data_IF_142650577650
#
_entry.id   IF_142650577650
#
_cell.length_a   1.000
_cell.length_b   1.000
_cell.length_c   1.000
_cell.angle_alpha   90.00
_cell.angle_beta   90.00
_cell.angle_gamma   90.00
#
_symmetry.space_group_name_H-M   'P 1'
#
loop_
_entity.id
_entity.type
_entity.pdbx_description
1 polymer ?
#
# COMPACT_ATOMS: atom_id res chain seq x y z
N UNK A 1 -18.20 3.00 31.09
CA UNK A 1 -18.93 3.05 29.66
C UNK A 1 -19.19 2.04 29.56
N UNK A 2 -20.73 1.42 29.39
CA UNK A 2 -20.73 0.12 28.79
C UNK A 2 -20.63 -0.45 27.41
N UNK A 3 -19.86 -1.18 28.21
CA UNK A 3 -19.54 -2.17 26.96
C UNK A 3 -21.17 -2.87 25.75
N UNK A 4 -21.51 -2.45 24.40
CA UNK A 4 -22.15 -3.00 23.64
C UNK A 4 -21.46 -4.76 23.40
N UNK A 5 -22.17 -5.95 23.69
CA UNK A 5 -21.42 -7.28 23.79
C UNK A 5 -22.10 -7.24 22.15
N UNK A 6 -21.69 -7.08 21.24
CA UNK A 6 -22.17 -7.54 19.76
C UNK A 6 -22.61 -9.18 20.21
N UNK A 7 -23.52 -9.44 20.41
CA UNK A 7 -24.19 -11.24 20.11
C UNK A 7 -23.99 -11.65 18.99
N UNK A 8 -22.79 -12.33 18.87
CA UNK A 8 -22.58 -13.13 17.46
C UNK A 8 -22.81 -14.34 17.38
N UNK A 9 -24.45 -14.37 16.86
CA UNK A 9 -25.18 -15.54 16.52
C UNK A 9 -24.59 -16.09 15.57
N UNK A 10 -23.81 -17.27 15.61
CA UNK A 10 -23.35 -18.43 14.15
C UNK A 10 -24.53 -18.89 13.82
N UNK A 11 -25.29 -18.13 12.97
CA UNK A 11 -26.32 -19.03 11.77
C UNK A 11 -25.48 -19.85 10.81
N UNK A 12 -25.63 -21.26 11.15
CA UNK A 12 -25.05 -22.39 10.32
C UNK A 12 -25.93 -22.78 9.03
N UNK A 13 -27.19 -21.90 8.69
CA UNK A 13 -28.08 -22.06 7.17
C UNK A 13 -28.82 -20.47 7.07
N UNK A 14 -28.45 -20.19 6.26
CA UNK A 14 -28.94 -18.62 5.81
C UNK A 14 -30.13 -18.67 4.56
N UNK A 15 -30.05 -20.24 4.30
CA UNK A 15 -31.13 -20.32 3.24
C UNK A 15 -32.42 -20.04 2.87
N UNK A 16 -32.90 -19.61 3.96
CA UNK A 16 -34.63 -19.09 4.09
C UNK A 16 -34.51 -18.21 4.87
N UNK A 17 -33.34 -17.23 4.75
CA UNK A 17 -33.53 -15.70 5.38
C UNK A 17 -33.90 -14.77 4.41
N UNK A 18 -35.10 -13.78 4.91
CA UNK A 18 -35.61 -12.76 3.88
C UNK A 18 -35.33 -11.86 4.71
N UNK A 19 -35.20 -10.74 4.15
CA UNK A 19 -34.60 -9.42 4.61
C UNK A 19 -35.35 -8.39 3.56
N UNK A 20 -35.70 -7.35 4.05
CA UNK A 20 -36.25 -5.94 3.85
C UNK A 20 -35.52 -5.31 2.54
N UNK A 21 -36.34 -4.80 1.77
CA UNK A 21 -35.71 -3.74 0.82
C UNK A 21 -34.73 -3.15 1.25
N UNK A 22 -34.36 -2.15 2.14
CA UNK A 22 -34.15 -0.94 3.27
C UNK A 22 -32.13 -2.01 3.40
N UNK A 23 -32.54 -3.32 3.88
CA UNK A 23 -31.46 -3.93 4.63
C UNK A 23 -30.84 -4.58 3.22
N UNK A 24 -31.66 -5.50 2.20
CA UNK A 24 -30.84 -5.54 1.23
C UNK A 24 -29.85 -4.47 0.59
N UNK A 25 -30.60 -3.22 0.38
CA UNK A 25 -29.80 -2.47 -0.31
C UNK A 25 -28.50 -1.68 0.57
N UNK A 26 -28.65 -1.69 1.87
CA UNK A 26 -27.25 -1.45 2.28
C UNK A 26 -26.38 -2.47 2.03
N UNK A 27 -26.62 -3.86 2.13
CA UNK A 27 -25.72 -5.07 1.88
C UNK A 27 -25.17 -4.96 0.56
N UNK A 28 -26.08 -5.24 -0.41
CA UNK A 28 -25.35 -4.63 -1.93
C UNK A 28 -25.39 -2.91 -2.33
N UNK A 29 -25.23 -2.46 -1.57
CA UNK A 29 -24.79 -0.87 -1.84
C UNK A 29 -25.68 0.15 -2.64
N UNK A 30 -26.42 -0.28 -2.80
CA UNK A 30 -27.95 0.05 -3.94
C UNK A 30 -29.27 1.25 -3.31
N UNK A 31 -29.74 1.72 -4.02
CA UNK A 31 -31.17 2.62 -3.25
C UNK A 31 -31.91 1.52 -3.51
N UNK A 32 -33.48 1.85 -2.65
CA UNK A 32 -33.90 1.06 -2.56
C UNK A 32 -34.92 1.07 -3.70
N UNK A 33 -34.65 2.07 -4.73
CA UNK A 33 -35.62 2.34 -5.88
C UNK A 33 -34.83 1.29 -6.62
N UNK A 34 -33.57 1.26 -6.58
CA UNK A 34 -32.97 0.20 -7.82
C UNK A 34 -33.13 -1.00 -6.93
N UNK A 35 -33.54 -1.55 -6.08
CA UNK A 35 -33.96 -3.37 -5.61
C UNK A 35 -35.06 -3.30 -6.12
N UNK A 36 -36.15 -2.12 -6.05
CA UNK A 36 -37.51 -2.42 -6.72
C UNK A 36 -37.48 -2.77 -7.90
N UNK A 37 -36.53 -2.21 -8.83
CA UNK A 37 -36.12 -2.26 -10.09
C UNK A 37 -35.43 -3.63 -11.01
N UNK A 38 -34.25 -4.39 -9.66
CA UNK A 38 -33.57 -5.00 -10.15
C UNK A 38 -34.38 -6.35 -9.55
N UNK A 39 -35.63 -6.79 -8.60
CA UNK A 39 -36.48 -7.25 -8.75
C UNK A 39 -37.56 -7.62 -9.74
N UNK A 40 -37.88 -6.47 -10.74
CA UNK A 40 -39.01 -6.21 -11.98
C UNK A 40 -37.95 -6.90 -12.54
N UNK A 41 -36.51 -6.93 -12.94
CA UNK A 41 -35.91 -7.55 -13.63
C UNK A 41 -35.38 -8.90 -13.55
N UNK A 42 -36.00 -9.49 -12.61
CA UNK A 42 -36.21 -10.88 -11.92
C UNK A 42 -34.77 -10.97 -11.11
N UNK A 43 -33.59 -10.27 -11.11
CA UNK A 43 -32.34 -10.37 -10.12
C UNK A 43 -32.60 -10.43 -9.14
N UNK A 44 -33.50 -9.75 -8.45
CA UNK A 44 -33.43 -10.11 -6.51
C UNK A 44 -34.82 -11.12 -6.67
N UNK A 45 -34.91 -11.85 -6.23
CA UNK A 45 -35.56 -12.91 -5.60
C UNK A 45 -36.61 -12.28 -4.64
N UNK A 46 -38.33 -12.47 -4.92
CA UNK A 46 -39.50 -11.50 -4.18
C UNK A 46 -39.50 -12.76 -3.49
N UNK A 47 -39.80 -12.87 -1.53
CA UNK A 47 -40.50 -13.67 -0.85
C UNK A 47 -42.00 -13.28 -0.75
N UNK A 48 -42.36 -12.10 -0.93
CA UNK A 48 -42.94 -11.25 -0.21
C UNK A 48 -43.59 -10.09 -0.58
N UNK A 49 -44.88 -9.47 -0.37
CA UNK A 49 -44.45 -7.61 -0.87
C UNK A 49 -43.45 -6.79 0.12
N UNK A 50 -42.59 -6.62 -0.17
CA UNK A 50 -41.33 -5.91 0.34
C UNK A 50 -40.37 -6.85 0.95
N UNK A 51 -40.24 -8.26 0.51
CA UNK A 51 -39.28 -9.11 1.55
C UNK A 51 -38.58 -10.11 -0.01
N UNK A 52 -37.48 -10.04 0.55
CA UNK A 52 -36.74 -10.58 -0.61
C UNK A 52 -35.52 -11.95 0.18
N UNK A 53 -35.19 -12.92 -0.80
CA UNK A 53 -34.77 -14.29 -0.05
C UNK A 53 -33.23 -13.85 -0.32
N UNK A 54 -32.75 -13.30 1.22
CA UNK A 54 -31.41 -12.58 1.48
C UNK A 54 -30.30 -14.11 0.05
N UNK A 55 -30.04 -14.91 0.01
CA UNK A 55 -28.93 -15.99 -0.26
C UNK A 55 -29.38 -16.24 -1.84
N UNK A 56 -30.58 -15.90 -2.11
CA UNK A 56 -31.16 -16.01 -4.27
C UNK A 56 -30.91 -15.35 -4.39
N UNK A 57 -31.10 -14.22 -3.65
CA UNK A 57 -31.28 -12.53 -4.52
C UNK A 57 -29.65 -12.06 -4.45
N UNK A 58 -28.68 -12.32 -3.70
CA UNK A 58 -27.27 -12.01 -3.54
C UNK A 58 -26.70 -13.08 -4.91
N UNK A 59 -26.89 -14.44 -4.90
CA UNK A 59 -26.18 -15.17 -5.87
C UNK A 59 -26.65 -14.59 -7.21
N UNK A 60 -27.83 -14.61 -7.29
CA UNK A 60 -27.98 -13.98 -8.70
C UNK A 60 -27.52 -12.63 -8.96
N UNK A 61 -27.66 -11.59 -8.08
CA UNK A 61 -26.90 -10.10 -8.15
C UNK A 61 -25.13 -10.50 -8.92
N UNK A 62 -24.77 -11.22 -7.92
CA UNK A 62 -23.40 -11.49 -8.43
C UNK A 62 -23.37 -12.31 -9.90
N UNK A 63 -24.28 -13.11 -10.25
CA UNK A 63 -24.68 -13.70 -11.11
C UNK A 63 -24.11 -12.64 -12.77
N UNK A 64 -25.41 -11.76 -12.11
CA UNK A 64 -25.63 -10.65 -13.43
C UNK A 64 -24.45 -9.51 -13.52
N UNK A 65 -23.85 -9.85 -12.38
CA UNK A 65 -22.66 -8.56 -11.82
C UNK A 65 -21.30 -9.23 -12.94
N UNK A 66 -21.30 -10.35 -12.86
CA UNK A 66 -20.22 -11.50 -13.58
C UNK A 66 -20.33 -11.48 -15.10
N UNK A 67 -21.86 -11.67 -15.13
CA UNK A 67 -22.36 -11.73 -16.95
C UNK A 67 -22.05 -10.29 -17.25
N UNK A 68 -22.68 -9.12 -16.70
CA UNK A 68 -22.30 -7.91 -16.97
C UNK A 68 -21.05 -7.23 -17.29
N UNK A 69 -19.76 -7.94 -16.31
CA UNK A 69 -18.40 -7.72 -16.82
C UNK A 69 -18.23 -8.49 -17.87
N UNK A 70 -18.07 -9.81 -18.18
CA UNK A 70 -18.41 -10.86 -19.13
C UNK A 70 -18.75 -10.59 -20.64
N UNK A 71 -20.06 -9.74 -20.20
CA UNK A 71 -20.69 -9.02 -21.75
C UNK A 71 -20.30 -7.39 -21.62
N UNK A 72 -19.74 -6.74 -20.83
CA UNK A 72 -19.48 -5.21 -20.99
C UNK A 72 -17.93 -5.07 -22.43
N UNK A 73 -17.45 -6.24 -22.25
CA UNK A 73 -16.17 -6.71 -23.29
C UNK A 73 -17.36 -6.79 -24.50
N UNK A 74 -18.28 -7.19 -24.92
CA UNK A 74 -19.46 -7.15 -26.49
C UNK A 74 -20.84 -6.15 -26.01
N UNK A 75 -20.35 -5.36 -26.37
CA UNK A 75 -21.55 -4.09 -26.53
C UNK A 75 -22.81 -3.92 -25.61
N UNK A 76 -22.15 -2.58 -25.36
CA UNK A 76 -23.31 -1.95 -24.58
C UNK A 76 -24.24 -1.41 -25.54
N UNK A 77 -26.09 -1.28 -24.75
CA UNK A 77 -26.44 0.16 -25.25
C UNK A 77 -27.42 0.13 -24.03
N UNK A 78 -27.34 1.41 -22.85
CA UNK A 78 -27.99 2.52 -22.22
C UNK A 78 -28.50 1.83 -21.19
N UNK A 79 -28.02 2.89 -19.88
CA UNK A 79 -28.51 2.58 -18.53
C UNK A 79 -26.91 3.55 -17.54
N UNK A 80 -26.92 4.51 -18.08
CA UNK A 80 -25.95 5.31 -16.97
C UNK A 80 -25.26 5.22 -16.01
N UNK A 81 -24.48 4.29 -16.26
CA UNK A 81 -23.05 4.11 -15.61
C UNK A 81 -22.42 5.63 -16.32
N UNK A 82 -22.03 6.42 -15.36
CA UNK A 82 -20.90 7.74 -15.88
C UNK A 82 -20.15 7.31 -16.59
N UNK A 83 -20.33 6.68 -17.56
CA UNK A 83 -18.63 5.74 -17.95
C UNK A 83 -17.75 6.76 -18.33
N UNK A 84 -17.63 7.88 -19.11
CA UNK A 84 -16.83 8.91 -18.99
C UNK A 84 -16.25 9.58 -17.57
N UNK A 85 -17.03 9.03 -16.92
CA UNK A 85 -16.39 9.63 -15.15
C UNK A 85 -15.62 8.55 -14.54
N UNK A 86 -16.28 7.46 -14.53
CA UNK A 86 -15.63 6.12 -14.29
C UNK A 86 -14.28 5.80 -14.86
N UNK A 87 -14.16 5.77 -16.90
CA UNK A 87 -13.15 5.99 -17.72
C UNK A 87 -11.81 6.95 -16.79
N UNK A 88 -12.37 8.22 -16.66
CA UNK A 88 -11.64 9.51 -16.35
C UNK A 88 -11.04 9.80 -14.39
N UNK A 89 -11.55 8.84 -14.04
CA UNK A 89 -11.14 8.08 -12.50
C UNK A 89 -10.57 7.27 -12.71
N UNK A 90 -10.66 6.24 -13.54
CA UNK A 90 -9.67 5.14 -13.64
C UNK A 90 -8.31 5.62 -14.35
N UNK A 91 -8.41 6.23 -15.05
CA UNK A 91 -7.31 7.02 -16.10
C UNK A 91 -6.15 7.90 -15.44
N UNK A 92 -7.21 8.57 -14.22
CA UNK A 92 -6.66 9.75 -13.40
C UNK A 92 -5.68 8.91 -12.56
N UNK A 93 -6.43 7.06 -12.38
CA UNK A 93 -5.68 6.69 -11.17
C UNK A 93 -4.44 5.72 -12.08
N UNK A 94 -4.49 5.31 -12.96
CA UNK A 94 -3.81 4.45 -13.83
C UNK A 94 -2.28 5.94 -14.18
N UNK A 95 -2.76 6.79 -14.53
CA UNK A 95 -1.45 8.08 -14.94
C UNK A 95 -1.03 8.14 -13.35
N UNK A 96 -1.80 8.40 -12.40
CA UNK A 96 -0.88 8.84 -11.36
C UNK A 96 -0.31 7.14 -10.93
N UNK A 97 -0.16 6.06 -10.83
CA UNK A 97 0.20 4.91 -10.61
C UNK A 97 1.34 5.20 -11.85
N UNK A 98 1.50 5.27 -13.34
CA UNK A 98 2.33 5.56 -13.88
C UNK A 98 3.22 6.51 -13.78
N UNK A 99 2.98 7.71 -13.02
CA UNK A 99 3.83 8.86 -12.44
C UNK A 99 4.78 8.74 -11.21
N UNK A 100 3.60 7.51 -10.29
CA UNK A 100 4.66 7.32 -9.40
C UNK A 100 5.96 5.80 -9.78
N UNK A 101 5.06 5.07 -10.31
CA UNK A 101 6.13 4.25 -10.99
C UNK A 101 7.35 4.68 -11.80
N UNK A 102 7.22 5.63 -12.28
CA UNK A 102 7.93 6.70 -13.55
C UNK A 102 8.89 7.32 -11.92
N UNK A 103 8.25 8.06 -11.04
CA UNK A 103 9.29 8.30 -9.92
C UNK A 103 9.78 7.36 -8.93
N UNK A 104 9.49 5.93 -8.73
CA UNK A 104 10.01 5.33 -8.54
C UNK A 104 11.31 4.82 -9.28
N UNK A 105 11.17 4.11 -10.46
CA UNK A 105 12.20 4.49 -11.78
C UNK A 105 13.09 5.18 -11.59
N UNK A 106 12.95 6.45 -11.20
CA UNK A 106 14.05 7.76 -11.21
C UNK A 106 15.38 7.64 -10.12
N UNK A 107 14.30 7.14 -9.19
CA UNK A 107 14.98 6.95 -7.68
C UNK A 107 14.82 7.97 -7.12
N UNK A 108 13.93 8.72 -7.20
CA UNK A 108 13.00 9.78 -6.14
C UNK A 108 12.35 8.64 -5.32
N UNK A 109 11.59 7.69 -5.12
CA UNK A 109 10.86 7.31 -4.42
C UNK A 109 11.86 6.12 -3.93
N UNK A 110 12.35 5.95 -2.45
CA UNK A 110 12.31 4.23 -2.40
C UNK A 110 11.56 3.81 -1.36
N UNK A 111 11.63 2.29 -1.54
CA UNK A 111 10.62 1.84 -0.46
C UNK A 111 10.92 1.71 0.82
N UNK A 112 10.29 1.95 1.86
CA UNK A 112 10.84 1.49 3.41
C UNK A 112 11.64 0.90 3.71
N UNK A 113 11.48 -0.29 2.95
CA UNK A 113 12.15 -1.50 3.67
C UNK A 113 13.89 -1.33 3.03
N UNK A 114 13.78 -0.84 1.81
CA UNK A 114 15.30 -0.30 1.41
C UNK A 114 15.81 0.88 1.86
N UNK A 115 15.28 2.23 2.25
CA UNK A 115 15.99 2.52 3.40
C UNK A 115 15.98 2.33 4.69
N UNK A 116 15.63 1.53 5.40
CA UNK A 116 15.68 1.36 6.48
C UNK A 116 16.95 0.20 6.96
N UNK A 117 17.19 -0.66 5.52
CA UNK A 117 18.43 -1.84 5.73
C UNK A 117 19.42 -0.55 5.49
N UNK A 118 19.90 -0.26 4.75
CA UNK A 118 20.88 0.83 4.09
C UNK A 118 20.97 1.59 5.78
N UNK A 119 20.20 2.46 6.15
CA UNK A 119 20.26 3.16 7.31
C UNK A 119 20.78 2.23 8.31
N UNK A 120 19.99 1.18 8.64
CA UNK A 120 20.74 0.05 9.68
C UNK A 120 22.16 -0.51 9.67
N UNK A 121 22.50 -0.80 8.58
CA UNK A 121 23.94 -1.33 8.37
C UNK A 121 24.40 -0.26 8.66
N UNK A 122 24.71 1.05 7.76
CA UNK A 122 25.33 1.97 8.07
C UNK A 122 25.01 2.72 9.74
N UNK A 123 24.37 2.85 10.28
CA UNK A 123 24.49 3.08 11.75
C UNK A 123 25.18 1.49 12.62
N UNK A 124 25.26 1.09 11.67
CA UNK A 124 25.57 -0.55 13.02
C UNK A 124 27.07 -0.53 12.83
N UNK A 125 27.45 -0.48 11.30
CA UNK A 125 28.99 -0.18 11.44
C UNK A 125 29.75 1.50 12.67
N UNK A 126 28.94 2.20 12.61
CA UNK A 126 29.41 3.13 12.92
C UNK A 126 29.63 3.39 14.33
N UNK A 127 28.82 2.27 14.87
CA UNK A 127 28.25 2.23 16.29
C UNK A 127 29.45 1.32 16.52
N UNK A 128 29.97 0.19 15.51
CA UNK A 128 31.07 -0.38 15.41
C UNK A 128 32.35 0.38 15.85
N UNK A 129 32.37 0.81 15.23
CA UNK A 129 33.91 1.61 15.20
C UNK A 129 33.71 2.59 16.35
N UNK A 130 32.87 3.43 16.86
CA UNK A 130 32.78 4.15 18.08
C UNK A 130 33.08 3.74 19.72
N UNK A 131 32.95 2.19 19.44
CA UNK A 131 33.07 1.28 20.17
C UNK A 131 34.20 0.72 20.09
N UNK A 132 35.00 0.10 19.40
CA UNK A 132 36.29 -0.09 18.69
C UNK A 132 37.16 0.90 19.41
N UNK A 133 36.89 2.53 18.97
CA UNK A 133 37.88 3.75 18.95
C UNK A 133 38.37 3.60 20.74
N UNK A 134 37.85 3.58 22.00
CA UNK A 134 38.82 3.66 23.06
C UNK A 134 39.98 2.72 23.38
N UNK A 135 39.56 1.02 22.61
CA UNK A 135 40.47 0.14 22.23
C UNK A 135 41.48 0.45 21.78
N UNK A 136 41.88 1.00 20.60
CA UNK A 136 42.40 0.97 19.71
C UNK A 136 42.97 2.52 20.34
N UNK A 137 42.82 3.59 20.92
CA UNK A 137 43.66 4.97 21.62
C UNK A 137 43.90 4.62 22.84
N UNK A 138 43.33 3.96 23.77
CA UNK A 138 44.51 3.58 24.73
C UNK A 138 44.98 3.12 24.94
N UNK A 139 45.70 2.63 24.16
CA UNK A 139 47.26 2.15 24.60
C UNK A 139 48.07 3.25 23.32
N UNK A 140 47.46 3.99 22.50
CA UNK A 140 48.63 5.58 21.97
C UNK A 140 48.67 6.29 23.17
N UNK A 141 47.69 6.29 23.90
CA UNK A 141 47.58 7.44 24.81
C UNK A 141 48.15 7.14 26.02
N UNK A 142 49.13 5.88 26.56
CA UNK A 142 49.51 5.74 27.95
C UNK A 142 50.84 6.79 28.38
N UNK A 143 51.17 6.96 27.25
CA UNK A 143 52.72 7.61 27.48
C UNK A 143 52.57 9.09 26.74
N UNK A 144 51.71 9.89 26.47
CA UNK A 144 51.41 11.07 26.03
C UNK A 144 50.86 12.33 26.99
N UNK A 145 51.76 12.74 27.52
CA UNK A 145 50.97 13.88 28.56
C UNK A 145 50.69 15.12 27.86
N UNK A 146 50.71 15.81 26.30
CA UNK A 146 51.00 16.79 25.58
C UNK A 146 48.87 16.83 25.21
N UNK A 147 47.75 17.48 25.56
CA UNK A 147 46.64 17.91 25.49
C UNK A 147 46.52 18.02 24.05
N UNK A 148 47.12 18.79 23.86
CA UNK A 148 46.97 18.79 21.36
C UNK A 148 47.13 17.58 21.48
N UNK A 149 48.05 17.25 21.36
CA UNK A 149 47.99 15.56 20.70
C UNK A 149 47.28 14.74 20.82
N UNK A 150 46.58 14.82 22.24
CA UNK A 150 45.79 13.78 22.82
C UNK A 150 44.34 13.97 21.70
N UNK A 151 43.66 15.70 21.63
CA UNK A 151 42.90 16.20 21.24
C UNK A 151 43.07 15.38 19.64
N UNK A 152 43.99 15.82 19.00
CA UNK A 152 43.60 15.90 17.69
C UNK A 152 43.74 14.48 17.44
N UNK A 153 44.25 13.70 18.05
CA UNK A 153 44.32 11.95 17.90
C UNK A 153 42.88 11.75 17.94
N UNK A 154 42.27 12.00 18.91
CA UNK A 154 40.64 11.98 19.28
C UNK A 154 39.78 12.45 18.12
N UNK A 155 40.21 13.55 17.79
CA UNK A 155 39.58 14.21 16.54
C UNK A 155 39.91 13.62 15.04
N UNK A 156 40.68 13.51 15.20
CA UNK A 156 41.21 12.56 13.64
C UNK A 156 40.95 11.04 13.73
N UNK A 157 40.91 10.43 14.69
CA UNK A 157 39.83 8.85 14.56
C UNK A 157 38.22 9.10 14.38
N UNK A 158 37.46 10.55 14.95
CA UNK A 158 36.29 10.77 14.64
C UNK A 158 36.02 11.19 13.49
N UNK A 159 36.89 11.91 13.09
CA UNK A 159 36.29 12.55 11.27
C UNK A 159 36.64 11.14 10.65
N UNK A 160 37.88 10.27 11.14
CA UNK A 160 37.70 9.14 9.83
C UNK A 160 36.59 8.27 10.35
N UNK A 161 35.96 7.75 11.21
CA UNK A 161 34.61 7.50 11.55
C UNK A 161 33.41 7.97 10.59
N UNK A 162 33.82 9.13 10.85
CA UNK A 162 32.21 10.07 10.01
C UNK A 162 32.69 9.95 8.43
N UNK A 163 34.05 10.38 8.06
CA UNK A 163 34.18 10.03 7.08
C UNK A 163 33.28 9.17 6.04
N UNK A 164 33.61 7.70 6.70
CA UNK A 164 32.49 6.71 6.13
C UNK A 164 31.61 6.05 6.12
N UNK A 165 30.90 7.43 6.94
CA UNK A 165 29.35 7.87 6.53
C UNK A 165 29.33 7.99 5.40
N UNK A 166 30.20 9.41 4.62
CA UNK A 166 29.94 10.10 3.62
C UNK A 166 29.98 9.38 2.94
N UNK A 167 30.15 8.29 2.10
CA UNK A 167 30.62 7.83 1.22
C UNK A 167 29.07 6.91 0.73
N UNK A 168 28.14 7.98 0.90
CA UNK A 168 26.82 7.64 0.30
C UNK A 168 26.72 7.79 -0.81
N UNK A 169 25.94 6.17 -1.40
CA UNK A 169 25.80 5.92 -3.10
C UNK A 169 24.23 5.84 -2.83
N UNK A 170 23.72 6.62 -3.38
CA UNK A 170 22.21 6.49 -3.78
C UNK A 170 21.68 5.04 -4.62
N UNK A 171 22.79 4.47 -5.16
CA UNK A 171 22.58 3.51 -5.74
C UNK A 171 22.23 1.83 -4.85
N UNK A 172 22.76 2.64 -3.74
CA UNK A 172 22.27 1.46 -2.43
C UNK A 172 20.49 1.27 -1.85
N UNK A 173 19.94 2.49 -2.50
CA UNK A 173 18.95 2.26 -2.18
C UNK A 173 18.13 2.13 -3.28
N UNK A 174 18.46 1.74 -4.51
CA UNK A 174 17.58 1.36 -5.57
C UNK A 174 17.17 0.30 -5.62
N UNK A 175 15.76 -0.40 -5.66
CA UNK A 175 15.19 -1.69 -5.88
C UNK A 175 15.55 -2.46 -6.82
N UNK A 176 15.26 -3.92 -6.84
CA UNK A 176 15.66 -4.34 -8.39
C UNK A 176 14.72 -3.65 -9.70
N UNK A 177 13.77 -2.95 -9.03
CA UNK A 177 13.11 -2.30 -9.97
C UNK A 177 13.55 -1.03 -11.04
N UNK A 178 14.67 -0.94 -10.55
CA UNK A 178 15.41 0.82 -11.13
C UNK A 178 15.73 0.40 -12.35
N UNK A 179 15.38 0.88 -13.26
CA UNK A 179 16.03 1.70 -14.73
C UNK A 179 16.64 2.22 -14.86
N UNK A 180 17.74 2.29 -15.28
CA UNK A 180 18.82 3.17 -15.57
C UNK A 180 18.37 3.95 -16.80
N UNK A 181 17.71 5.46 -16.38
CA UNK A 181 16.80 6.29 -17.50
C UNK A 181 18.20 7.45 -18.20
N UNK A 182 19.37 6.80 -17.99
CA UNK A 182 20.13 6.85 -18.95
C UNK A 182 21.29 6.02 -20.15
N UNK A 183 20.34 6.01 -21.29
CA UNK A 183 21.25 5.24 -22.41
C UNK A 183 22.28 6.79 -22.89
N UNK A 184 23.07 7.00 -22.66
CA UNK A 184 23.79 7.51 -23.47
C UNK A 184 23.85 8.35 -24.15
N UNK A 185 24.47 9.51 -23.30
CA UNK A 185 24.54 10.72 -24.49
C UNK A 185 26.43 10.56 -24.50
N UNK A 186 26.96 10.15 -25.29
CA UNK A 186 28.51 9.37 -25.95
C UNK A 186 28.87 11.03 -26.58
N UNK A 187 29.53 11.37 -26.39
CA UNK A 187 30.08 13.13 -26.49
C UNK A 187 31.45 13.41 -25.70
#
# INVERSE_FOLDING_TARGET
MPDIEIASTKETDISSVTVSSKVLGQIIGVSERRIRQLAEENVLVRAAKGRYKLNESLRNYILTLKVAIESKDADNPDGELNLDEERALHERIKRHISELKLQTMQGELHKSEDVERVMTDMLTSVKTKLLAMPTKLAPMLLSRSEIGYIKDLINKEILEALNELKDYDPVDFYSDDYISVNGEYDG
#
